data_IF_605124723785
#
_entry.id   IF_605124723785
#
_cell.length_a   1.000
_cell.length_b   1.000
_cell.length_c   1.000
_cell.angle_alpha   90.00
_cell.angle_beta   90.00
_cell.angle_gamma   90.00
#
_symmetry.space_group_name_H-M   'P 1'
#
loop_
_entity.id
_entity.type
_entity.pdbx_description
1 polymer ?
#
# COMPACT_ATOMS: atom_id res chain seq x y z
N UNK A 1 -7.58 5.01 -24.36
CA UNK A 1 -6.04 5.04 -23.78
C UNK A 1 -5.32 3.90 -23.61
N UNK A 2 -5.91 2.76 -23.72
CA UNK A 2 -4.83 1.43 -24.25
C UNK A 2 -4.40 1.68 -25.99
N UNK A 3 -4.86 2.14 -26.32
CA UNK A 3 -4.98 1.95 -27.91
C UNK A 3 -3.40 3.09 -27.99
N UNK A 4 -4.04 4.14 -27.49
CA UNK A 4 -3.44 5.28 -27.38
C UNK A 4 -1.91 5.25 -26.59
N UNK A 5 -1.70 4.83 -25.33
CA UNK A 5 -0.47 4.20 -24.85
C UNK A 5 0.26 2.67 -25.82
N UNK A 6 -0.18 2.01 -26.33
CA UNK A 6 0.40 1.04 -27.07
C UNK A 6 1.10 1.52 -28.24
N UNK A 7 0.30 2.24 -28.32
CA UNK A 7 1.02 3.28 -29.63
C UNK A 7 2.17 3.87 -29.98
N UNK A 8 2.17 4.37 -28.64
CA UNK A 8 3.07 5.54 -28.23
C UNK A 8 4.24 4.45 -27.65
N UNK A 9 4.33 3.25 -26.92
CA UNK A 9 5.03 2.49 -26.32
C UNK A 9 5.64 2.27 -27.52
N UNK A 10 5.14 1.77 -28.35
CA UNK A 10 6.16 0.99 -30.26
C UNK A 10 7.02 2.50 -30.81
N UNK A 11 6.44 3.49 -31.26
CA UNK A 11 6.80 4.80 -31.45
C UNK A 11 7.96 5.08 -30.67
N UNK A 12 7.99 5.22 -29.30
CA UNK A 12 8.70 6.01 -28.41
C UNK A 12 9.86 5.29 -28.07
N UNK A 13 11.17 5.87 -28.01
CA UNK A 13 12.38 5.10 -27.75
C UNK A 13 12.22 5.28 -25.96
N UNK A 14 13.50 4.41 -24.78
CA UNK A 14 13.61 4.37 -24.29
C UNK A 14 13.99 6.16 -24.19
N UNK A 15 13.28 6.16 -22.44
CA UNK A 15 13.18 6.95 -22.19
C UNK A 15 12.19 8.32 -22.39
N UNK A 16 11.47 8.04 -23.31
CA UNK A 16 10.69 8.44 -23.86
C UNK A 16 8.93 8.58 -22.98
N UNK A 17 8.15 9.52 -22.79
CA UNK A 17 6.96 10.13 -21.87
C UNK A 17 6.16 10.46 -23.00
N UNK A 18 4.65 9.91 -22.07
CA UNK A 18 3.08 10.44 -22.71
C UNK A 18 2.81 10.37 -21.10
N UNK A 19 2.61 12.38 -21.46
CA UNK A 19 1.57 13.25 -20.17
C UNK A 19 0.11 13.22 -20.63
N UNK A 20 -0.60 13.05 -20.00
CA UNK A 20 -2.10 13.17 -19.81
C UNK A 20 -2.73 13.94 -19.00
N UNK A 21 -3.92 14.54 -19.03
CA UNK A 21 -4.61 14.86 -18.40
C UNK A 21 -6.02 13.84 -18.22
N UNK A 22 -6.29 13.21 -17.20
CA UNK A 22 -7.35 12.40 -16.99
C UNK A 22 -8.47 12.27 -16.10
N UNK A 23 -9.55 12.48 -15.73
CA UNK A 23 -10.55 12.23 -14.91
C UNK A 23 -9.93 11.45 -14.22
N UNK A 24 -9.96 11.48 -12.46
CA UNK A 24 -9.14 10.84 -11.51
C UNK A 24 -9.75 9.41 -11.26
N UNK A 25 -10.85 9.44 -11.51
CA UNK A 25 -10.95 7.63 -11.40
C UNK A 25 -10.68 6.70 -12.62
N UNK A 26 -10.19 7.30 -13.41
CA UNK A 26 -9.44 6.82 -14.90
C UNK A 26 -8.22 5.47 -14.39
N UNK A 27 -7.31 6.00 -13.29
CA UNK A 27 -6.83 5.34 -12.68
C UNK A 27 -7.04 4.77 -11.29
N UNK A 28 -8.32 4.76 -11.05
CA UNK A 28 -8.70 4.49 -9.38
C UNK A 28 -8.55 3.00 -9.05
N UNK A 29 -8.86 2.13 -10.19
CA UNK A 29 -8.98 0.70 -9.87
C UNK A 29 -7.42 0.01 -10.18
N UNK A 30 -7.14 -0.16 -9.01
CA UNK A 30 -5.58 -1.14 -8.83
C UNK A 30 -5.25 -1.87 -10.20
N UNK A 31 -6.30 -2.98 -10.81
CA UNK A 31 -5.80 -3.65 -11.89
C UNK A 31 -5.48 -2.88 -13.51
N UNK A 32 -6.07 -2.02 -13.23
CA UNK A 32 -5.74 -1.18 -14.26
C UNK A 32 -4.12 -0.76 -14.46
N UNK A 33 -3.94 -0.06 -13.02
CA UNK A 33 -2.80 1.08 -13.06
C UNK A 33 -1.66 0.01 -13.11
N UNK A 34 -1.85 -1.33 -12.12
CA UNK A 34 -0.46 -2.22 -12.20
C UNK A 34 -0.72 -3.03 -14.02
N UNK A 35 -1.91 -2.91 -14.51
CA UNK A 35 -1.40 -3.07 -16.48
C UNK A 35 -0.85 -2.63 -16.51
N UNK A 36 -1.15 -0.73 -16.69
CA UNK A 36 -0.03 -0.20 -17.31
C UNK A 36 1.40 -0.05 -16.49
N UNK A 37 1.35 -0.87 -15.69
CA UNK A 37 3.09 -0.57 -15.32
C UNK A 37 3.82 -1.65 -15.53
N UNK A 38 3.95 -2.75 -16.13
CA UNK A 38 4.19 -3.67 -16.60
C UNK A 38 5.15 -3.08 -18.12
N UNK A 39 4.66 -1.74 -18.78
CA UNK A 39 5.45 -1.59 -19.58
C UNK A 39 5.74 -0.01 -19.74
N UNK A 40 5.34 0.43 -18.29
CA UNK A 40 5.70 1.84 -18.23
C UNK A 40 5.62 2.43 -16.63
N UNK A 41 6.72 3.31 -16.29
CA UNK A 41 6.66 4.02 -14.90
C UNK A 41 5.33 4.96 -14.94
N UNK A 42 4.80 5.25 -13.72
CA UNK A 42 3.70 6.08 -13.67
C UNK A 42 3.85 7.03 -12.78
N UNK A 43 4.07 8.19 -12.48
CA UNK A 43 3.28 9.16 -11.55
C UNK A 43 1.90 10.26 -12.24
N UNK A 44 1.25 9.79 -10.67
CA UNK A 44 -0.28 10.78 -11.17
C UNK A 44 -0.17 12.02 -9.74
N UNK A 45 -0.26 12.76 -10.09
CA UNK A 45 -0.86 14.38 -8.98
C UNK A 45 -2.37 14.93 -9.85
N UNK A 46 -2.68 15.27 -8.47
CA UNK A 46 -4.07 15.96 -8.39
C UNK A 46 -4.31 17.16 -8.80
N UNK A 47 -5.01 17.98 -9.70
CA UNK A 47 -5.13 19.07 -10.26
C UNK A 47 -5.98 19.58 -9.41
N UNK A 48 -5.94 21.10 -9.12
CA UNK A 48 -6.50 21.94 -8.12
C UNK A 48 -8.13 21.99 -9.33
N UNK A 49 -9.18 21.48 -8.53
CA UNK A 49 -10.56 21.63 -9.62
C UNK A 49 -10.81 23.03 -10.07
N UNK A 50 -10.27 24.20 -9.43
CA UNK A 50 -10.26 25.68 -9.86
C UNK A 50 -9.66 25.79 -11.04
N UNK A 51 -8.84 25.41 -11.48
CA UNK A 51 -7.96 25.31 -13.19
C UNK A 51 -9.01 25.40 -13.73
N UNK A 52 -10.13 24.36 -13.76
CA UNK A 52 -10.81 24.01 -15.18
C UNK A 52 -12.13 24.16 -14.47
N UNK A 53 -12.73 25.88 -14.61
CA UNK A 53 -14.35 25.56 -13.75
C UNK A 53 -15.33 24.66 -14.60
N UNK A 54 -16.27 24.55 -14.33
CA UNK A 54 -17.68 23.63 -14.97
C UNK A 54 -17.24 21.72 -14.91
N UNK A 55 -16.23 21.51 -15.25
CA UNK A 55 -16.01 20.09 -15.18
C UNK A 55 -16.48 19.20 -13.78
N UNK A 56 -17.62 18.32 -14.53
CA UNK A 56 -18.06 17.73 -13.37
C UNK A 56 -17.07 16.39 -12.61
N UNK A 57 -15.77 16.12 -13.26
CA UNK A 57 -14.83 15.07 -12.54
C UNK A 57 -13.57 15.59 -12.16
N UNK A 58 -12.82 15.35 -11.08
CA UNK A 58 -11.95 16.22 -10.75
C UNK A 58 -10.55 15.68 -12.09
N UNK A 59 -9.56 16.39 -11.73
CA UNK A 59 -8.40 15.73 -12.93
C UNK A 59 -7.37 15.35 -12.14
N UNK A 60 -6.40 14.59 -12.83
CA UNK A 60 -5.41 14.35 -12.78
C UNK A 60 -4.26 14.71 -13.33
N UNK A 61 -2.79 14.91 -13.71
CA UNK A 61 -1.83 14.71 -14.87
C UNK A 61 -1.76 13.55 -14.38
N UNK A 62 -0.98 12.64 -15.28
CA UNK A 62 -0.55 11.29 -15.17
C UNK A 62 0.46 11.65 -16.39
N UNK A 63 1.75 11.40 -15.87
CA UNK A 63 3.08 10.78 -17.14
C UNK A 63 3.21 9.69 -16.86
N UNK A 64 3.28 8.68 -17.79
CA UNK A 64 3.81 7.80 -18.16
C UNK A 64 5.41 7.69 -18.68
N UNK A 65 6.25 7.18 -18.73
CA UNK A 65 7.47 6.90 -18.51
C UNK A 65 7.75 5.99 -19.31
N UNK A 66 8.22 5.52 -20.32
CA UNK A 66 9.39 4.18 -20.84
C UNK A 66 10.46 3.68 -20.55
N UNK A 67 10.58 3.14 -19.35
CA UNK A 67 11.51 2.97 -18.65
C UNK A 67 11.67 1.19 -17.82
N UNK A 68 12.91 0.85 -17.47
CA UNK A 68 13.03 -0.44 -17.45
C UNK A 68 12.89 -0.48 -15.93
N UNK A 69 12.74 0.61 -14.87
CA UNK A 69 12.43 0.73 -13.52
C UNK A 69 11.07 0.27 -13.22
N UNK A 70 9.62 0.82 -14.23
CA UNK A 70 8.79 0.55 -13.63
C UNK A 70 7.90 1.24 -12.26
N UNK A 71 8.14 2.27 -12.10
CA UNK A 71 8.30 2.83 -10.74
C UNK A 71 6.82 3.51 -10.61
N UNK A 72 6.15 3.40 -9.60
CA UNK A 72 4.49 3.92 -9.34
C UNK A 72 4.63 5.02 -8.61
N UNK A 73 4.87 6.46 -8.75
CA UNK A 73 4.99 7.52 -7.28
C UNK A 73 3.30 7.90 -7.59
N UNK A 74 3.07 8.14 -6.17
CA UNK A 74 1.81 8.48 -5.88
C UNK A 74 0.47 7.68 -5.62
N UNK A 75 1.16 6.24 -5.92
CA UNK A 75 -0.29 4.73 -5.74
C UNK A 75 0.80 3.78 -5.39
N UNK A 76 1.35 4.37 -4.11
CA UNK A 76 2.14 3.38 -3.42
C UNK A 76 1.19 1.65 -2.56
N UNK A 77 -0.29 1.88 -2.89
CA UNK A 77 -0.90 0.67 -2.20
C UNK A 77 -1.34 -0.47 -3.33
N UNK A 78 -0.77 0.08 -4.66
CA UNK A 78 -1.61 -0.34 -5.97
C UNK A 78 -1.17 -1.85 -5.95
N UNK A 79 -0.31 -2.32 -5.88
CA UNK A 79 0.37 -3.80 -6.02
C UNK A 79 -0.40 -4.33 -5.20
N UNK A 80 -0.44 -3.86 -3.50
CA UNK A 80 -0.81 -4.41 -2.58
C UNK A 80 -2.43 -4.44 -2.29
N UNK A 81 -2.99 -3.79 -2.91
CA UNK A 81 -4.31 -3.64 -3.25
C UNK A 81 -4.33 -5.00 -4.08
N UNK A 82 -3.83 -5.12 -5.38
CA UNK A 82 -4.23 -6.49 -6.43
C UNK A 82 -3.54 -7.88 -5.75
N UNK A 83 -2.66 -7.73 -4.98
CA UNK A 83 -2.24 -8.56 -4.28
C UNK A 83 -3.08 -9.35 -3.07
N UNK A 84 -3.69 -8.62 -2.23
CA UNK A 84 -5.64 -9.09 -1.57
C UNK A 84 -6.25 -9.33 -2.36
N UNK A 85 -6.81 -8.81 -3.66
CA UNK A 85 -7.67 -9.19 -4.88
C UNK A 85 -7.47 -10.37 -5.10
N UNK A 86 -6.12 -10.97 -5.37
CA UNK A 86 -5.83 -11.99 -5.86
C UNK A 86 -6.06 -13.62 -4.72
N UNK A 87 -5.95 -12.83 -3.60
CA UNK A 87 -5.80 -14.16 -2.54
C UNK A 87 -7.59 -14.78 -2.85
N UNK A 88 -7.34 -16.19 -2.35
CA UNK A 88 -8.43 -16.90 -2.23
C UNK A 88 -9.42 -16.44 -1.40
N UNK A 89 -10.37 -16.55 -1.64
CA UNK A 89 -12.25 -15.86 -1.05
C UNK A 89 -11.55 -16.19 0.82
N UNK A 90 -11.40 -17.10 1.13
CA UNK A 90 -11.18 -17.84 2.31
C UNK A 90 -10.25 -16.82 2.83
N UNK A 91 -9.19 -16.51 2.32
CA UNK A 91 -8.01 -15.28 2.94
C UNK A 91 -8.44 -14.23 2.85
N UNK A 92 -9.20 -13.29 1.52
CA UNK A 92 -9.55 -12.04 1.55
C UNK A 92 -10.61 -11.91 2.88
N UNK A 93 -11.19 -12.85 3.02
CA UNK A 93 -12.34 -12.81 3.87
C UNK A 93 -11.50 -12.79 5.24
N UNK A 94 -10.56 -13.48 5.79
CA UNK A 94 -9.99 -13.22 7.13
C UNK A 94 -9.00 -12.01 7.01
N UNK A 95 -8.48 -11.25 6.26
CA UNK A 95 -8.13 -10.08 5.83
C UNK A 95 -8.91 -9.04 6.13
N UNK A 96 -10.12 -9.14 5.62
CA UNK A 96 -11.42 -8.05 5.73
C UNK A 96 -11.73 -8.20 7.24
N UNK A 97 -12.08 -9.49 7.46
CA UNK A 97 -12.69 -9.78 8.72
C UNK A 97 -11.72 -9.20 10.15
N UNK A 98 -10.54 -9.56 9.63
CA UNK A 98 -9.20 -9.25 10.77
C UNK A 98 -7.91 -8.58 10.08
N UNK A 99 -7.80 -7.58 9.71
CA UNK A 99 -6.65 -6.67 9.13
C UNK A 99 -5.06 -7.35 9.76
N UNK A 100 -4.74 -8.08 9.46
CA UNK A 100 -3.32 -8.83 10.32
C UNK A 100 -2.05 -7.78 9.75
N UNK A 101 -2.52 -6.46 10.72
CA UNK A 101 -1.58 -5.30 10.32
C UNK A 101 -0.92 -5.54 11.08
N UNK A 102 0.56 -5.35 11.31
CA UNK A 102 0.97 -5.24 12.39
C UNK A 102 0.39 -5.14 14.20
N UNK A 103 -0.01 -4.00 14.09
CA UNK A 103 -1.31 -3.23 15.10
C UNK A 103 -1.64 -4.51 15.55
N UNK A 104 -2.48 -5.10 14.68
CA UNK A 104 -3.39 -6.23 15.09
C UNK A 104 -3.01 -7.18 15.71
N UNK A 105 -1.64 -8.08 15.23
CA UNK A 105 -1.05 -9.16 15.52
C UNK A 105 -0.30 -8.60 17.00
N UNK A 106 -0.08 -7.30 16.90
CA UNK A 106 0.97 -7.18 18.53
C UNK A 106 -0.26 -6.80 19.77
N UNK A 107 -1.70 -6.48 18.88
CA UNK A 107 -2.68 -6.01 19.79
C UNK A 107 -3.22 -8.00 21.01
N UNK A 108 -3.30 -8.78 20.11
CA UNK A 108 -3.65 -10.04 19.76
C UNK A 108 -2.58 -10.41 20.79
N UNK A 109 -1.42 -10.55 20.39
CA UNK A 109 0.14 -11.10 21.26
C UNK A 109 0.01 -10.40 22.89
N UNK A 110 -0.71 -9.16 22.83
CA UNK A 110 -0.50 -8.25 24.15
C UNK A 110 -1.75 -9.11 24.81
N UNK A 111 -2.83 -9.39 24.53
CA UNK A 111 -4.06 -10.08 24.82
C UNK A 111 -4.27 -11.14 25.31
N UNK A 112 -3.29 -11.94 24.65
CA UNK A 112 -2.92 -13.27 24.88
C UNK A 112 -2.08 -13.59 25.95
N UNK A 113 -1.07 -12.16 26.56
CA UNK A 113 -0.08 -12.19 27.43
C UNK A 113 -0.57 -11.22 28.52
N UNK A 114 -2.37 -11.60 28.96
CA UNK A 114 -2.64 -11.08 30.29
C UNK A 114 -2.99 -9.32 29.88
N UNK A 115 -2.62 -9.32 28.29
CA UNK A 115 -2.71 -7.56 28.33
C UNK A 115 -1.95 -6.11 29.01
N UNK A 116 -0.56 -7.17 29.62
CA UNK A 116 0.49 -6.20 29.44
C UNK A 116 1.72 -7.21 29.21
N UNK A 117 2.84 -7.07 28.13
CA UNK A 117 3.89 -7.81 28.66
C UNK A 117 5.07 -7.05 28.20
N UNK A 118 6.21 -7.81 27.87
CA UNK A 118 7.72 -7.34 27.71
C UNK A 118 7.58 -7.23 25.89
N UNK A 119 8.48 -6.70 25.98
CA UNK A 119 8.64 -6.42 24.32
C UNK A 119 9.62 -8.10 23.75
N UNK A 120 10.08 -8.20 24.41
CA UNK A 120 11.04 -10.02 23.98
C UNK A 120 9.63 -11.12 24.20
N UNK A 121 8.54 -11.00 25.27
CA UNK A 121 7.93 -12.13 25.05
C UNK A 121 6.86 -11.42 23.62
N UNK A 122 6.64 -10.40 23.68
CA UNK A 122 5.85 -9.94 22.35
C UNK A 122 6.45 -10.59 21.10
N UNK A 123 7.72 -10.36 21.03
CA UNK A 123 8.50 -11.06 20.01
C UNK A 123 8.15 -12.24 19.72
N UNK A 124 8.53 -13.50 21.09
CA UNK A 124 8.08 -14.48 21.08
C UNK A 124 6.74 -15.02 20.38
N UNK A 125 5.79 -14.41 20.63
CA UNK A 125 4.76 -14.49 20.80
C UNK A 125 4.21 -14.19 19.39
N UNK A 126 4.66 -13.29 18.46
CA UNK A 126 4.86 -12.62 17.46
C UNK A 126 5.36 -13.82 16.02
N UNK A 127 6.44 -13.99 16.47
CA UNK A 127 7.58 -15.01 15.86
C UNK A 127 6.67 -16.14 14.67
N UNK A 128 5.75 -16.72 15.23
CA UNK A 128 5.34 -17.82 14.78
C UNK A 128 3.69 -17.14 13.73
N UNK A 129 3.44 -15.85 14.08
CA UNK A 129 2.23 -15.88 13.58
C UNK A 129 2.40 -13.97 12.90
N UNK A 130 3.53 -13.95 11.68
CA UNK A 130 3.63 -12.69 11.04
C UNK A 130 3.16 -12.41 10.26
N UNK A 131 2.38 -11.62 9.81
CA UNK A 131 2.07 -10.74 8.54
C UNK A 131 2.48 -11.11 7.82
N UNK A 132 3.72 -10.39 7.65
CA UNK A 132 4.88 -10.72 6.15
C UNK A 132 5.91 -11.02 6.62
N UNK A 133 6.92 -11.65 5.52
CA UNK A 133 8.01 -12.35 5.58
C UNK A 133 9.25 -11.01 5.94
N UNK A 134 8.80 -10.32 6.43
CA UNK A 134 9.43 -8.60 6.61
C UNK A 134 10.94 -9.57 7.65
N UNK A 135 12.41 -9.32 6.96
CA UNK A 135 13.38 -9.84 8.02
C UNK A 135 13.80 -8.81 9.29
N UNK A 136 13.31 -7.53 8.71
CA UNK A 136 13.36 -6.58 9.85
C UNK A 136 11.87 -6.55 10.81
N UNK A 137 11.48 -7.89 11.40
CA UNK A 137 10.10 -8.01 11.68
C UNK A 137 10.04 -7.36 13.48
N UNK A 138 11.63 -7.75 13.70
CA UNK A 138 11.25 -7.03 15.12
C UNK A 138 11.28 -5.67 15.30
N UNK A 139 11.76 -5.20 14.92
CA UNK A 139 11.82 -3.29 14.12
C UNK A 139 10.87 -2.90 14.30
N UNK A 140 9.63 -3.18 13.28
CA UNK A 140 8.86 -3.57 12.75
C UNK A 140 7.40 -3.84 14.19
N UNK A 141 7.39 -4.40 15.06
CA UNK A 141 6.83 -4.70 15.92
C UNK A 141 7.24 -3.43 17.47
N UNK A 142 8.49 -3.06 17.24
CA UNK A 142 9.00 -2.31 18.36
C UNK A 142 8.06 -0.78 17.92
N UNK A 143 8.49 -0.75 16.72
CA UNK A 143 7.60 0.53 15.90
C UNK A 143 6.03 0.66 16.35
N UNK A 144 5.65 -0.60 16.37
CA UNK A 144 3.95 -0.77 16.20
C UNK A 144 3.73 -0.22 18.10
N UNK A 145 4.70 -1.24 18.76
CA UNK A 145 4.11 -1.14 19.94
C UNK A 145 4.43 0.38 20.41
N UNK A 146 5.62 0.60 20.52
CA UNK A 146 5.12 2.37 20.62
C UNK A 146 4.64 3.27 20.35
N UNK A 147 4.57 3.54 18.80
CA UNK A 147 3.20 4.19 18.62
C UNK A 147 1.64 4.08 18.61
N UNK A 148 1.29 2.81 18.76
CA UNK A 148 -0.25 2.30 19.32
C UNK A 148 -0.57 2.06 20.99
N UNK A 149 0.27 1.53 21.35
CA UNK A 149 0.43 0.91 22.70
C UNK A 149 0.96 2.06 23.95
N UNK A 150 0.35 1.67 24.94
CA UNK A 150 0.80 2.75 26.15
C UNK A 150 2.02 2.10 26.95
N UNK A 151 3.30 2.60 26.90
CA UNK A 151 4.42 1.98 27.66
C UNK A 151 4.16 1.93 29.09
N UNK A 152 4.06 1.12 29.79
CA UNK A 152 4.03 1.26 30.83
C UNK A 152 5.30 1.23 32.17
N UNK A 153 6.47 0.54 31.41
CA UNK A 153 7.81 0.16 31.82
C UNK A 153 9.08 0.72 30.39
N UNK A 154 9.74 -0.11 31.35
CA UNK A 154 10.87 -0.19 30.11
C UNK A 154 10.72 -0.99 28.82
N UNK A 155 10.69 -1.19 27.98
CA UNK A 155 10.53 -1.73 27.10
C UNK A 155 8.87 -2.68 27.20
N UNK A 156 8.37 -2.03 28.43
CA UNK A 156 7.01 -2.91 28.14
C UNK A 156 5.65 -2.11 27.96
N UNK A 157 4.67 -3.00 27.31
CA UNK A 157 3.53 -1.63 27.06
C UNK A 157 2.13 -3.16 27.19
N UNK A 158 1.52 -2.14 26.82
CA UNK A 158 0.03 -2.67 27.40
C UNK A 158 -1.34 -2.17 26.87
N UNK A 159 -2.19 -3.24 26.49
CA UNK A 159 -3.39 -2.89 25.91
C UNK A 159 -3.89 -1.47 26.66
N UNK A 160 -4.76 -0.40 25.97
CA UNK A 160 -5.23 1.10 26.78
C UNK A 160 -6.52 0.57 27.22
N UNK A 161 -6.87 0.28 28.72
CA UNK A 161 -7.65 -0.13 29.33
C UNK A 161 -9.22 1.00 28.57
#
# INVERSE_FOLDING_TARGET
MDDLLDTAHRLLPEGGRVGLLLASYSLQTQDRACRYNQNWSLQAEMLPRTLFPGLKHPLSFVLFSKDQRRIMTGMALYHEAVDVASMPDRVAEMLRLNPKTWIAVVRDALDRLGGRARLEDIYAEVAPRRPTGNPAWKEQVRKVAARHFPRVALAEYALAA
#
